data_IF_620193271301
#
_entry.id   IF_620193271301
#
_cell.length_a   1.000
_cell.length_b   1.000
_cell.length_c   1.000
_cell.angle_alpha   90.00
_cell.angle_beta   90.00
_cell.angle_gamma   90.00
#
_symmetry.space_group_name_H-M   'P 1'
#
loop_
_entity.id
_entity.type
_entity.pdbx_description
1 polymer ?
#
# COMPACT_ATOMS: atom_id res chain seq x y z
N UNK A 1 -18.67 -71.28 7.29
CA UNK A 1 -19.77 -70.93 7.41
C UNK A 1 -19.69 -69.32 8.49
N UNK A 2 -19.41 -69.87 9.84
CA UNK A 2 -19.37 -68.44 10.33
C UNK A 2 -18.09 -67.58 10.05
N UNK A 3 -16.91 -68.20 9.59
CA UNK A 3 -15.73 -67.33 9.03
C UNK A 3 -15.55 -65.81 7.98
N UNK A 4 -16.45 -66.82 6.79
CA UNK A 4 -16.13 -65.30 6.15
C UNK A 4 -16.95 -64.33 5.70
N UNK A 5 -17.90 -64.56 6.41
CA UNK A 5 -19.01 -62.99 6.80
C UNK A 5 -17.90 -61.74 7.72
N UNK A 6 -17.00 -62.74 8.52
CA UNK A 6 -16.37 -61.71 9.50
C UNK A 6 -15.27 -61.41 8.26
N UNK A 7 -14.80 -61.88 7.35
CA UNK A 7 -13.68 -61.92 6.50
C UNK A 7 -13.85 -60.41 5.41
N UNK A 8 -15.58 -60.62 5.14
CA UNK A 8 -16.00 -59.59 4.11
C UNK A 8 -16.26 -58.59 5.29
N UNK A 9 -16.32 -58.47 6.65
CA UNK A 9 -16.84 -57.58 7.29
C UNK A 9 -15.22 -56.36 7.34
N UNK A 10 -14.62 -57.28 7.95
CA UNK A 10 -12.67 -56.57 8.05
C UNK A 10 -12.59 -56.01 6.55
N UNK A 11 -12.65 -56.49 5.58
CA UNK A 11 -12.32 -56.08 4.58
C UNK A 11 -13.27 -54.81 3.93
N UNK A 12 -14.36 -54.76 4.27
CA UNK A 12 -15.27 -53.46 3.60
C UNK A 12 -14.90 -52.84 4.76
N UNK A 13 -14.89 -52.83 6.32
CA UNK A 13 -13.99 -51.38 7.49
C UNK A 13 -12.31 -51.06 6.48
N UNK A 14 -11.65 -52.09 6.52
CA UNK A 14 -10.52 -51.54 5.99
C UNK A 14 -10.48 -50.62 4.51
N UNK A 15 -11.72 -51.17 3.81
CA UNK A 15 -12.15 -49.95 2.39
C UNK A 15 -12.33 -48.59 2.96
N UNK A 16 -13.85 -48.87 3.69
CA UNK A 16 -13.85 -47.72 4.23
C UNK A 16 -13.54 -46.84 5.45
N UNK A 17 -12.68 -47.44 5.83
CA UNK A 17 -11.20 -46.39 6.50
C UNK A 17 -10.24 -45.69 5.89
N UNK A 18 -9.85 -46.42 4.71
CA UNK A 18 -9.11 -45.67 4.04
C UNK A 18 -9.66 -44.97 2.63
N UNK A 19 -11.10 -44.71 2.05
CA UNK A 19 -11.77 -43.99 1.57
C UNK A 19 -11.82 -43.31 2.41
N UNK A 20 -12.38 -42.77 4.01
CA UNK A 20 -12.30 -41.82 4.71
C UNK A 20 -11.48 -40.62 4.98
N UNK A 21 -9.98 -41.50 4.58
CA UNK A 21 -8.95 -41.28 5.38
C UNK A 21 -8.46 -40.15 4.10
N UNK A 22 -8.90 -40.97 2.09
CA UNK A 22 -8.71 -40.15 1.47
C UNK A 22 -9.48 -39.02 1.43
N UNK A 23 -10.58 -39.00 1.16
CA UNK A 23 -11.47 -37.79 1.42
C UNK A 23 -11.11 -36.77 2.58
N UNK A 24 -11.12 -37.15 3.80
CA UNK A 24 -10.23 -36.21 4.93
C UNK A 24 -9.19 -35.57 4.40
N UNK A 25 -7.92 -36.64 3.60
CA UNK A 25 -6.74 -35.46 3.38
C UNK A 25 -7.26 -35.07 2.17
N UNK A 26 -7.77 -35.33 1.31
CA UNK A 26 -7.99 -34.50 0.12
C UNK A 26 -8.55 -33.28 0.48
N UNK A 27 -9.51 -33.10 1.61
CA UNK A 27 -10.63 -31.92 2.23
C UNK A 27 -9.61 -30.75 2.78
N UNK A 28 -8.55 -31.54 3.61
CA UNK A 28 -7.20 -30.90 4.01
C UNK A 28 -6.67 -29.91 3.17
N UNK A 29 -5.78 -30.66 2.14
CA UNK A 29 -5.13 -30.10 1.58
C UNK A 29 -5.69 -29.16 0.45
N UNK A 30 -6.95 -29.79 0.04
CA UNK A 30 -7.73 -28.63 -0.59
C UNK A 30 -7.78 -26.76 0.41
N UNK A 31 -8.08 -27.66 1.26
CA UNK A 31 -8.56 -26.20 2.57
C UNK A 31 -7.31 -25.65 2.91
N UNK A 32 -6.13 -26.02 2.56
CA UNK A 32 -4.46 -25.44 2.91
C UNK A 32 -3.65 -24.75 1.58
N UNK A 33 -4.63 -25.65 1.01
CA UNK A 33 -4.81 -24.37 -0.75
C UNK A 33 -4.74 -23.16 -0.81
N UNK A 34 -6.43 -23.64 -0.76
CA UNK A 34 -6.95 -21.91 -0.96
C UNK A 34 -6.44 -21.27 -0.28
N UNK A 35 -6.26 -21.09 1.85
CA UNK A 35 -5.63 -20.79 2.44
C UNK A 35 -4.62 -20.01 1.75
N UNK A 36 -3.46 -20.69 1.26
CA UNK A 36 -2.31 -20.68 0.51
C UNK A 36 -2.43 -19.00 -0.06
N UNK A 37 -3.37 -19.52 -1.88
CA UNK A 37 -3.96 -18.67 -2.68
C UNK A 37 -4.47 -17.64 -2.02
N UNK A 38 -5.32 -17.77 -1.43
CA UNK A 38 -6.08 -16.10 -1.05
C UNK A 38 -4.75 -15.60 0.30
N UNK A 39 -3.57 -16.18 0.90
CA UNK A 39 -2.86 -15.00 1.26
C UNK A 39 -1.90 -14.50 0.69
N UNK A 40 -1.13 -15.10 -0.42
CA UNK A 40 -0.71 -15.09 -1.71
C UNK A 40 -1.30 -13.72 -2.71
N UNK A 41 -2.19 -13.49 -2.90
CA UNK A 41 -2.94 -12.71 -3.55
C UNK A 41 -3.29 -11.75 -2.57
N UNK A 42 -3.26 -11.42 -1.24
CA UNK A 42 -3.62 -10.52 -0.10
C UNK A 42 -2.02 -9.87 0.05
N UNK A 43 -0.90 -10.87 0.06
CA UNK A 43 0.34 -9.83 0.07
C UNK A 43 0.59 -9.36 -1.72
N UNK A 44 0.70 -9.70 -2.33
CA UNK A 44 -0.06 -8.79 -3.94
C UNK A 44 -0.37 -7.84 -4.17
N UNK A 45 -1.75 -7.75 -3.50
CA UNK A 45 -2.26 -6.91 -3.38
C UNK A 45 -2.04 -5.62 -2.61
N UNK A 46 -1.70 -6.27 -1.21
CA UNK A 46 -0.88 -4.94 -0.36
C UNK A 46 0.78 -4.57 -1.58
N UNK A 47 0.99 -5.29 -1.69
CA UNK A 47 2.14 -4.42 -2.41
C UNK A 47 1.48 -3.44 -3.36
N UNK A 48 1.06 -4.18 -4.42
CA UNK A 48 0.86 -3.05 -5.32
C UNK A 48 -0.47 -2.01 -4.92
N UNK A 49 -1.40 -1.69 -3.81
CA UNK A 49 -1.44 -0.98 -3.14
C UNK A 49 -0.67 -0.16 -2.29
N UNK A 50 0.63 -0.58 -1.73
CA UNK A 50 1.58 0.23 -1.18
C UNK A 50 2.80 1.12 -3.04
N UNK A 51 3.01 0.81 -3.67
CA UNK A 51 3.27 1.03 -4.82
C UNK A 51 2.89 2.34 -5.32
N UNK A 52 1.24 1.76 -5.34
CA UNK A 52 -0.05 3.29 -5.96
C UNK A 52 0.30 4.28 -5.08
N UNK A 53 0.07 3.98 -3.08
CA UNK A 53 0.36 4.63 -2.64
C UNK A 53 1.95 5.96 -2.84
N UNK A 54 3.00 4.77 -2.50
CA UNK A 54 4.11 5.87 -2.65
C UNK A 54 4.35 6.35 -4.06
N UNK A 55 3.82 6.15 -5.28
CA UNK A 55 3.25 7.01 -6.43
C UNK A 55 3.01 8.31 -6.32
N UNK A 56 1.62 8.17 -5.73
CA UNK A 56 0.69 8.99 -5.68
C UNK A 56 1.80 10.46 -4.35
N UNK A 57 2.43 9.82 -3.50
CA UNK A 57 2.88 11.01 -2.78
C UNK A 57 4.47 11.77 -3.53
N UNK A 58 4.84 10.85 -4.40
CA UNK A 58 6.11 11.35 -5.27
C UNK A 58 5.50 12.28 -6.27
N UNK A 59 3.98 11.51 -6.78
CA UNK A 59 3.86 12.61 -7.80
C UNK A 59 3.35 14.18 -7.54
N UNK A 60 2.53 14.05 -6.12
CA UNK A 60 1.82 15.08 -5.09
C UNK A 60 3.37 16.24 -4.74
N UNK A 61 4.22 15.71 -4.15
CA UNK A 61 5.35 16.41 -4.12
C UNK A 61 6.72 16.70 -4.88
N UNK A 62 6.70 15.62 -6.44
CA UNK A 62 7.48 16.52 -7.11
C UNK A 62 6.49 17.30 -8.49
N UNK A 63 5.20 17.67 -8.06
CA UNK A 63 4.61 18.49 -8.76
C UNK A 63 4.41 19.93 -7.82
N UNK A 64 4.37 19.52 -6.94
CA UNK A 64 4.33 21.40 -5.75
C UNK A 64 5.68 21.69 -5.63
N UNK A 65 7.16 20.76 -5.95
CA UNK A 65 8.35 21.76 -6.06
C UNK A 65 8.45 22.19 -7.61
N UNK A 66 7.74 21.24 -8.33
CA UNK A 66 8.38 22.01 -9.52
C UNK A 66 7.69 23.41 -9.86
N UNK A 67 6.17 23.47 -9.38
CA UNK A 67 4.89 24.76 -9.19
C UNK A 67 6.15 25.88 -8.57
N UNK A 68 6.27 25.27 -7.45
CA UNK A 68 7.46 26.34 -6.61
C UNK A 68 8.64 26.97 -7.41
N UNK A 69 9.49 25.98 -8.03
CA UNK A 69 10.21 26.41 -9.40
C UNK A 69 9.36 27.06 -10.64
N UNK A 70 8.81 26.91 -11.00
CA UNK A 70 8.13 27.06 -12.41
C UNK A 70 7.42 29.13 -12.12
N UNK A 71 6.96 29.00 -10.98
CA UNK A 71 6.67 29.99 -10.29
C UNK A 71 7.01 30.81 -9.83
N UNK A 72 8.27 30.84 -10.10
CA UNK A 72 9.77 31.50 -9.30
C UNK A 72 9.68 33.02 -9.73
N UNK A 73 9.44 33.43 -10.62
CA UNK A 73 9.16 34.66 -11.57
C UNK A 73 8.20 35.35 -11.97
N UNK A 74 7.02 34.47 -12.17
CA UNK A 74 5.75 34.42 -12.54
C UNK A 74 4.58 34.26 -12.26
N UNK A 75 2.95 35.36 -11.84
CA UNK A 75 2.32 34.41 -11.56
C UNK A 75 1.69 33.71 -11.40
N UNK A 76 1.10 32.87 -10.65
CA UNK A 76 0.09 31.53 -10.84
C UNK A 76 -1.03 31.94 -11.39
N UNK A 77 -1.82 31.48 -12.36
CA UNK A 77 -3.31 32.10 -13.13
C UNK A 77 -3.80 30.16 -12.75
N UNK A 78 -5.10 30.52 -11.75
CA UNK A 78 -5.79 29.04 -11.50
C UNK A 78 -6.52 28.14 -12.35
N UNK A 79 -6.14 29.23 -13.75
CA UNK A 79 -6.68 28.32 -15.11
C UNK A 79 -6.02 27.45 -16.12
N UNK A 80 -4.75 27.75 -15.55
CA UNK A 80 -3.71 27.24 -15.93
C UNK A 80 -3.75 25.28 -16.10
N UNK A 81 -3.02 25.14 -17.04
CA UNK A 81 -3.19 22.93 -16.80
C UNK A 81 -2.56 22.53 -15.44
N UNK A 82 -1.16 23.57 -15.26
CA UNK A 82 -0.89 23.46 -14.20
C UNK A 82 -1.59 23.16 -12.67
N UNK A 83 -1.78 24.64 -12.34
CA UNK A 83 -2.88 24.40 -11.75
C UNK A 83 -3.75 23.47 -11.44
N UNK A 84 -4.57 23.27 -12.38
CA UNK A 84 -5.49 21.62 -12.70
C UNK A 84 -4.93 20.81 -12.06
N UNK A 85 -4.08 20.10 -12.40
CA UNK A 85 -3.33 18.61 -12.45
C UNK A 85 -2.63 19.36 -10.82
N UNK A 86 -2.20 19.99 -10.11
CA UNK A 86 -1.58 20.33 -9.12
C UNK A 86 -2.72 19.98 -8.03
N UNK A 87 -4.28 20.45 -8.37
CA UNK A 87 -5.34 20.33 -7.87
C UNK A 87 -5.68 18.72 -7.64
N UNK A 88 -5.59 18.24 -8.80
CA UNK A 88 -5.72 16.47 -8.86
C UNK A 88 -5.34 15.92 -8.30
N UNK A 89 -3.94 16.09 -8.31
CA UNK A 89 -3.14 15.29 -7.36
C UNK A 89 -3.49 15.57 -5.79
N UNK A 90 -3.12 16.79 -5.03
CA UNK A 90 -3.81 17.16 -4.16
C UNK A 90 -5.06 16.17 -3.62
N UNK A 91 -6.11 16.08 -4.87
CA UNK A 91 -7.43 15.41 -4.12
C UNK A 91 -6.90 14.00 -4.21
N UNK A 92 -6.16 13.67 -5.08
CA UNK A 92 -5.93 11.84 -5.33
C UNK A 92 -5.62 11.73 -3.79
N UNK A 93 -4.51 12.56 -3.33
CA UNK A 93 -3.72 12.04 -1.52
C UNK A 93 -4.46 12.38 -0.87
N UNK A 94 -5.62 13.55 -1.00
CA UNK A 94 -6.67 14.06 -0.20
C UNK A 94 -7.48 12.78 0.74
N UNK A 95 -8.39 11.85 -0.78
CA UNK A 95 -9.30 10.74 -1.06
C UNK A 95 -8.70 9.59 -0.55
N UNK A 96 -7.52 9.90 -0.96
CA UNK A 96 -7.05 8.08 -0.62
C UNK A 96 -6.36 7.61 0.39
N UNK A 97 -5.91 8.56 1.09
CA UNK A 97 -4.94 8.73 2.41
C UNK A 97 -5.56 8.13 3.34
N UNK A 98 -5.31 7.40 4.12
CA UNK A 98 -6.26 6.16 5.55
C UNK A 98 -6.32 7.48 6.83
N UNK A 99 -4.38 7.79 6.72
CA UNK A 99 -4.21 9.18 7.21
C UNK A 99 -4.78 10.30 7.85
N UNK A 100 -5.70 11.11 8.48
CA UNK A 100 -5.84 12.07 9.06
C UNK A 100 -4.63 12.80 8.69
N UNK A 101 -3.64 12.77 9.64
CA UNK A 101 -2.24 13.88 9.39
C UNK A 101 -1.96 13.44 8.20
N UNK A 102 -1.87 13.11 7.28
CA UNK A 102 -1.62 12.78 6.00
C UNK A 102 -2.20 13.51 4.64
N UNK A 103 -3.66 13.53 5.63
CA UNK A 103 -4.88 14.56 4.55
C UNK A 103 -4.46 15.85 5.12
N UNK A 104 -4.30 16.59 6.17
CA UNK A 104 -3.89 18.03 7.08
C UNK A 104 -2.49 17.86 6.59
N UNK A 105 -1.59 17.58 6.57
CA UNK A 105 -0.13 17.94 5.94
C UNK A 105 -0.15 17.94 4.34
N UNK A 106 -0.64 17.36 3.33
CA UNK A 106 -0.95 17.17 1.81
C UNK A 106 -2.24 18.62 2.00
N UNK A 107 -3.12 19.00 2.23
CA UNK A 107 -3.67 20.49 2.08
C UNK A 107 -3.03 21.42 2.72
N UNK A 108 -1.83 21.37 3.79
CA UNK A 108 -1.31 22.88 4.07
C UNK A 108 0.11 22.59 2.90
N UNK A 109 0.58 21.69 3.01
CA UNK A 109 1.37 21.76 1.65
C UNK A 109 1.00 22.36 0.48
N UNK A 110 -0.50 21.81 -0.01
CA UNK A 110 -0.96 22.30 -0.90
C UNK A 110 -1.57 24.25 -0.87
N UNK A 111 -1.97 24.45 0.19
CA UNK A 111 -2.26 25.79 0.43
C UNK A 111 -0.51 26.85 0.17
N UNK A 112 0.13 26.31 1.14
CA UNK A 112 1.09 26.99 0.90
C UNK A 112 1.57 26.94 -0.33
N UNK A 113 1.86 25.84 -0.85
CA UNK A 113 2.50 26.04 -2.56
C UNK A 113 1.90 27.10 -3.51
N UNK A 114 0.53 27.14 -3.50
CA UNK A 114 -0.53 27.96 -4.26
C UNK A 114 -0.62 29.18 -3.58
N UNK A 115 -0.22 29.72 -2.75
CA UNK A 115 -0.07 30.93 -2.04
C UNK A 115 1.36 31.36 -2.83
N UNK A 116 2.58 30.68 -2.67
CA UNK A 116 3.46 30.82 -2.81
C UNK A 116 3.86 31.11 -4.34
N UNK A 117 3.00 30.58 -5.37
CA UNK A 117 2.84 30.36 -6.23
C UNK A 117 1.95 31.51 -7.18
N UNK A 118 1.02 32.14 -6.29
CA UNK A 118 -0.20 33.37 -6.62
C UNK A 118 1.05 34.80 -6.16
N UNK A 119 1.97 34.64 -5.47
CA UNK A 119 2.94 35.25 -5.28
C UNK A 119 4.15 35.90 -6.32
N UNK A 120 3.42 35.43 -7.47
CA UNK A 120 5.25 35.51 -8.27
C UNK A 120 5.74 37.07 -8.69
N UNK A 121 5.20 37.89 -8.75
CA UNK A 121 5.15 39.43 -9.05
C UNK A 121 6.09 39.83 -7.93
N UNK A 122 5.42 39.78 -6.54
CA UNK A 122 5.66 40.73 -5.53
C UNK A 122 7.47 40.63 -5.32
N UNK A 123 7.73 41.84 -4.06
CA UNK A 123 9.19 42.06 -3.84
C UNK A 123 9.37 40.79 -3.38
N UNK A 124 11.04 40.35 -3.49
CA UNK A 124 11.94 39.28 -3.15
C UNK A 124 11.61 39.05 -1.50
N UNK A 125 11.17 39.98 -0.72
CA UNK A 125 11.48 40.00 0.75
C UNK A 125 9.84 39.91 1.07
N UNK A 126 8.94 40.41 0.06
CA UNK A 126 7.53 39.77 0.47
C UNK A 126 7.17 38.50 0.48
N UNK A 127 7.97 38.17 -1.05
CA UNK A 127 7.96 36.33 -0.95
C UNK A 127 8.82 35.15 -0.56
N UNK A 128 10.39 35.75 -0.29
CA UNK A 128 10.73 34.56 1.02
C UNK A 128 9.79 34.08 2.00
N UNK A 129 9.03 34.81 3.31
CA UNK A 129 8.36 34.42 3.67
C UNK A 129 7.64 32.63 3.51
N UNK A 130 6.89 33.58 2.25
CA UNK A 130 5.91 32.47 2.25
C UNK A 130 6.27 31.32 1.19
N UNK A 131 7.29 31.50 0.54
CA UNK A 131 8.31 30.49 -0.29
C UNK A 131 8.77 29.66 1.37
N UNK A 132 9.84 29.98 1.94
CA UNK A 132 9.79 29.05 3.03
C UNK A 132 9.06 28.34 3.86
N UNK A 133 7.65 29.20 4.63
CA UNK A 133 6.34 28.27 4.79
C UNK A 133 6.18 27.41 3.87
N UNK A 134 5.77 27.66 2.69
CA UNK A 134 5.66 26.13 1.49
C UNK A 134 6.33 25.11 1.39
N UNK A 135 7.69 25.63 1.72
CA UNK A 135 8.76 24.72 1.82
C UNK A 135 8.94 23.58 3.34
N UNK A 136 8.74 24.30 4.53
CA UNK A 136 8.05 23.97 5.40
C UNK A 136 7.19 22.80 5.51
N UNK A 137 6.02 22.81 4.65
CA UNK A 137 4.82 22.52 4.73
C UNK A 137 5.09 21.22 3.64
N UNK A 138 6.00 21.34 2.79
CA UNK A 138 6.45 19.96 1.58
C UNK A 138 7.59 19.22 2.75
N UNK A 139 8.41 19.83 3.17
CA UNK A 139 9.06 18.78 4.19
C UNK A 139 8.34 18.34 5.53
N UNK A 140 7.31 18.74 5.81
CA UNK A 140 6.89 18.31 6.93
C UNK A 140 6.20 16.49 6.22
N UNK A 141 5.07 16.96 4.94
CA UNK A 141 4.93 15.92 4.30
C UNK A 141 5.76 15.07 4.23
N UNK A 142 6.27 15.32 3.11
CA UNK A 142 7.77 14.30 2.82
C UNK A 142 8.17 13.70 4.12
N UNK A 143 8.60 13.96 5.34
CA UNK A 143 8.93 13.07 6.63
C UNK A 143 8.06 12.39 6.86
N UNK A 144 6.45 12.68 7.07
CA UNK A 144 5.33 11.68 7.58
C UNK A 144 5.65 10.76 6.11
N UNK A 145 5.12 11.29 5.37
CA UNK A 145 5.11 10.35 4.40
C UNK A 145 6.11 9.10 4.05
N UNK A 146 7.58 9.52 4.24
CA UNK A 146 8.57 8.63 4.71
C UNK A 146 8.35 7.69 5.39
N UNK A 147 8.02 8.33 6.52
CA UNK A 147 8.38 6.96 7.59
C UNK A 147 6.60 6.09 7.59
N UNK A 148 5.75 6.52 7.18
CA UNK A 148 4.49 6.06 6.80
C UNK A 148 4.69 4.74 5.83
N UNK A 149 5.45 5.56 4.45
CA UNK A 149 6.07 3.99 3.70
C UNK A 149 7.40 3.14 4.32
N UNK A 150 8.05 3.38 4.97
CA UNK A 150 9.04 2.82 5.67
C UNK A 150 8.12 1.97 6.74
N UNK A 151 7.38 2.24 7.66
CA UNK A 151 6.27 1.09 8.10
C UNK A 151 5.50 0.43 7.21
N UNK A 152 5.35 0.60 6.55
CA UNK A 152 4.24 -0.09 5.33
C UNK A 152 4.87 -0.96 5.32
N UNK A 153 6.13 -0.91 4.55
CA UNK A 153 7.27 -1.72 3.83
C UNK A 153 7.91 -2.52 4.73
N UNK A 154 7.91 -2.41 5.93
CA UNK A 154 8.61 -3.62 7.27
C UNK A 154 7.94 -3.95 6.96
N UNK A 155 6.39 -4.16 7.37
CA UNK A 155 4.77 -5.17 7.73
C UNK A 155 5.10 -5.95 6.32
N UNK A 156 4.93 -5.10 5.32
CA UNK A 156 4.97 -6.15 4.08
C UNK A 156 6.11 -7.90 4.07
N UNK A 157 7.48 -6.72 4.87
CA UNK A 157 8.70 -7.79 4.76
C UNK A 157 8.41 -8.47 6.05
N UNK A 158 7.73 -8.39 6.93
CA UNK A 158 7.90 -9.22 8.06
C UNK A 158 6.51 -10.22 7.43
N UNK A 159 5.42 -10.09 6.75
CA UNK A 159 4.47 -10.98 6.36
C UNK A 159 5.18 -11.95 5.13
N UNK A 160 6.49 -11.29 4.43
CA UNK A 160 6.92 -12.26 3.50
C UNK A 160 8.12 -12.82 4.11
N UNK A 161 8.60 -12.99 5.48
CA UNK A 161 9.40 -13.98 6.04
C UNK A 161 9.25 -14.97 7.09
N UNK A 162 7.67 -14.57 7.56
CA UNK A 162 6.76 -15.54 8.02
C UNK A 162 6.28 -16.25 7.04
N UNK A 163 5.73 -15.91 5.78
CA UNK A 163 5.19 -17.13 5.07
C UNK A 163 6.98 -17.82 3.95
N UNK A 164 7.98 -17.30 4.15
CA UNK A 164 9.16 -18.24 3.73
C UNK A 164 9.36 -19.45 4.97
N UNK A 165 9.32 -18.95 6.32
CA UNK A 165 9.27 -19.59 7.45
C UNK A 165 8.45 -21.27 7.29
N UNK A 166 7.40 -20.60 7.08
CA UNK A 166 5.99 -21.79 7.00
C UNK A 166 6.53 -22.69 5.99
N UNK A 167 7.15 -22.37 4.45
CA UNK A 167 7.49 -22.73 3.78
C UNK A 167 8.89 -23.95 3.90
N UNK A 168 9.85 -23.26 4.76
CA UNK A 168 11.24 -23.94 4.84
C UNK A 168 10.61 -24.98 5.63
N UNK A 169 9.57 -24.98 6.86
CA UNK A 169 9.65 -25.85 8.00
C UNK A 169 8.51 -27.20 7.30
N UNK A 170 8.20 -26.88 6.14
CA UNK A 170 7.36 -27.68 5.33
C UNK A 170 8.35 -28.71 4.56
N UNK A 171 9.51 -28.18 4.09
CA UNK A 171 10.29 -28.97 3.13
C UNK A 171 11.09 -30.09 3.99
N UNK A 172 11.34 -30.25 5.76
CA UNK A 172 12.17 -30.55 6.63
C UNK A 172 11.29 -31.46 7.07
N UNK A 173 9.92 -31.78 6.81
CA UNK A 173 9.39 -32.90 7.39
C UNK A 173 8.73 -33.78 6.13
N UNK A 174 9.60 -34.12 5.29
CA UNK A 174 9.16 -35.24 4.22
C UNK A 174 10.56 -36.04 4.15
#
# INVERSE_FOLDING_TARGET
MATEWVDVADNAVKIGLGSALTILGGYLTLKLSQQHELRKEALIQRRKDFEVKAERYVNFLSCSRMMLQKYMMSSLRHDCEDYIEYTRLHETVSLTCASNTMRKLAFDAYNAVSDACTMGTANRDEKKPVREKAKVALDKFQGFASEELRHEKAAIEVMNKKRAFWSFGRQTAR
#
